data_IF_344214577714
#
_entry.id   IF_344214577714
#
_cell.length_a   1.000
_cell.length_b   1.000
_cell.length_c   1.000
_cell.angle_alpha   90.00
_cell.angle_beta   90.00
_cell.angle_gamma   90.00
#
_symmetry.space_group_name_H-M   'P 1'
#
loop_
_entity.id
_entity.type
_entity.pdbx_description
1 polymer ?
#
# COMPACT_ATOMS: atom_id res chain seq x y z
N UNK A 1 -24.25 21.85 5.44
CA UNK A 1 -24.34 22.55 4.66
C UNK A 1 -25.41 21.71 4.01
N UNK A 2 -25.87 22.53 2.23
CA UNK A 2 -26.81 21.44 1.80
C UNK A 2 -25.90 20.83 0.91
N UNK A 3 -26.26 19.51 0.68
CA UNK A 3 -25.25 18.66 -0.19
C UNK A 3 -25.72 19.51 -2.12
N UNK A 4 -24.32 19.48 -2.19
CA UNK A 4 -23.29 19.95 -3.22
C UNK A 4 -24.38 19.42 -5.02
N UNK A 5 -23.93 18.22 -4.39
CA UNK A 5 -24.69 17.25 -5.85
C UNK A 5 -26.02 16.00 -5.24
N UNK A 6 -26.64 15.57 -6.18
CA UNK A 6 -27.51 14.77 -6.09
C UNK A 6 -26.35 13.16 -5.97
N UNK A 7 -26.22 12.50 -5.04
CA UNK A 7 -25.29 11.82 -4.50
C UNK A 7 -24.68 12.19 -3.56
N UNK A 8 -23.61 10.99 -3.53
CA UNK A 8 -23.06 10.10 -4.53
C UNK A 8 -23.81 8.86 -4.47
N UNK A 9 -23.91 7.70 -5.52
CA UNK A 9 -24.64 6.73 -5.25
C UNK A 9 -23.25 5.55 -4.61
N UNK A 10 -24.64 4.71 -3.96
CA UNK A 10 -23.79 3.40 -3.85
C UNK A 10 -22.78 2.52 -4.82
N UNK A 11 -21.92 2.70 -4.23
CA UNK A 11 -21.07 1.39 -5.04
C UNK A 11 -21.45 0.23 -5.55
N UNK A 12 -22.52 -0.45 -4.55
CA UNK A 12 -23.32 -2.01 -4.75
C UNK A 12 -24.41 -1.17 -6.10
N UNK A 13 -25.18 -0.21 -5.83
CA UNK A 13 -26.27 0.12 -7.16
C UNK A 13 -25.35 0.27 -8.13
N UNK A 14 -24.39 0.86 -8.19
CA UNK A 14 -23.85 1.34 -9.64
C UNK A 14 -23.33 -0.21 -10.55
N UNK A 15 -22.39 -0.29 -9.72
CA UNK A 15 -22.04 -1.94 -10.25
C UNK A 15 -23.18 -3.06 -10.64
N UNK A 16 -23.95 -2.92 -9.61
CA UNK A 16 -25.40 -4.12 -10.33
C UNK A 16 -26.38 -3.14 -11.53
N UNK A 17 -26.55 -1.81 -11.82
CA UNK A 17 -27.24 -1.34 -12.35
C UNK A 17 -26.48 -2.00 -13.86
N UNK A 18 -25.10 -1.40 -13.46
CA UNK A 18 -24.09 -1.85 -14.97
C UNK A 18 -24.36 -3.74 -15.51
N UNK A 19 -24.17 -4.56 -14.19
CA UNK A 19 -24.50 -5.68 -14.52
C UNK A 19 -25.88 -6.45 -14.63
N UNK A 20 -27.21 -5.67 -14.36
CA UNK A 20 -28.19 -5.54 -14.86
C UNK A 20 -28.60 -5.13 -16.53
N UNK A 21 -27.59 -4.02 -16.91
CA UNK A 21 -28.23 -3.56 -18.05
C UNK A 21 -27.07 -4.07 -19.36
N UNK A 22 -26.09 -4.81 -19.03
CA UNK A 22 -25.20 -5.64 -19.82
C UNK A 22 -25.90 -6.89 -19.79
N UNK A 23 -26.40 -7.56 -18.68
CA UNK A 23 -26.47 -9.17 -18.97
C UNK A 23 -28.07 -9.39 -18.60
N UNK A 24 -28.61 -8.38 -18.08
CA UNK A 24 -30.30 -8.61 -17.88
C UNK A 24 -30.39 -9.66 -17.26
N UNK A 25 -31.60 -10.37 -17.34
CA UNK A 25 -32.07 -11.59 -17.09
C UNK A 25 -31.75 -12.86 -18.06
N UNK A 26 -30.80 -12.59 -18.76
CA UNK A 26 -30.24 -13.41 -19.19
C UNK A 26 -28.94 -14.54 -18.81
N UNK A 27 -28.82 -14.20 -17.06
CA UNK A 27 -27.91 -14.95 -16.26
C UNK A 27 -28.67 -15.61 -14.73
N UNK A 28 -28.56 -16.32 -13.86
CA UNK A 28 -29.05 -16.76 -12.90
C UNK A 28 -29.04 -16.05 -11.50
N UNK A 29 -28.58 -14.64 -11.80
CA UNK A 29 -28.33 -13.71 -11.08
C UNK A 29 -29.47 -12.69 -10.98
N UNK A 30 -30.22 -12.55 -10.02
CA UNK A 30 -31.08 -11.02 -9.93
C UNK A 30 -30.41 -10.14 -9.65
N UNK A 31 -29.48 -9.53 -10.68
CA UNK A 31 -28.69 -8.19 -10.29
C UNK A 31 -29.69 -6.97 -9.76
N UNK A 32 -30.82 -6.90 -9.69
CA UNK A 32 -31.49 -5.90 -8.69
C UNK A 32 -31.61 -6.12 -7.39
N UNK A 33 -32.12 -7.60 -6.71
CA UNK A 33 -31.96 -7.94 -5.79
C UNK A 33 -30.43 -7.94 -5.08
N UNK A 34 -29.48 -7.95 -5.60
CA UNK A 34 -27.73 -7.74 -5.15
C UNK A 34 -27.70 -6.54 -4.93
N UNK A 35 -28.27 -5.07 -4.95
CA UNK A 35 -28.48 -4.30 -4.80
C UNK A 35 -28.45 -3.88 -2.87
N UNK A 36 -29.26 -4.89 -2.43
CA UNK A 36 -29.57 -4.97 -1.16
C UNK A 36 -28.08 -5.85 -0.59
N UNK A 37 -27.46 -5.27 0.62
CA UNK A 37 -26.15 -5.79 0.77
C UNK A 37 -26.33 -7.15 1.88
N UNK A 38 -27.50 -7.04 2.46
CA UNK A 38 -27.75 -8.72 3.23
C UNK A 38 -27.90 -9.95 2.19
N UNK A 39 -28.49 -9.27 0.74
CA UNK A 39 -28.68 -10.57 -0.25
C UNK A 39 -26.81 -10.95 -0.47
N UNK A 40 -26.19 -9.79 -0.78
CA UNK A 40 -24.74 -10.27 -0.76
C UNK A 40 -24.32 -11.20 0.00
N UNK A 41 -24.51 -10.69 0.97
CA UNK A 41 -23.91 -11.44 2.47
C UNK A 41 -24.07 -13.01 2.40
N UNK A 42 -25.87 -12.82 1.99
CA UNK A 42 -26.40 -14.15 2.14
C UNK A 42 -26.02 -15.14 0.94
N UNK A 43 -25.33 -14.69 -0.59
CA UNK A 43 -24.64 -15.39 -1.44
C UNK A 43 -23.18 -15.68 -0.74
N UNK A 44 -22.58 -14.90 -0.54
CA UNK A 44 -21.12 -15.32 0.32
C UNK A 44 -21.75 -15.85 1.58
N UNK A 45 -22.23 -16.57 2.68
CA UNK A 45 -22.40 -17.59 3.19
C UNK A 45 -22.29 -18.64 2.86
N UNK A 46 -23.33 -18.63 1.82
CA UNK A 46 -23.65 -19.77 1.18
C UNK A 46 -22.77 -20.41 0.36
N UNK A 47 -21.95 -19.85 -0.40
CA UNK A 47 -20.51 -19.93 -1.17
C UNK A 47 -19.19 -20.36 -0.40
N UNK A 48 -19.35 -19.56 0.48
CA UNK A 48 -17.80 -19.41 0.96
C UNK A 48 -17.62 -20.11 2.58
N UNK A 49 -17.01 -21.34 2.55
CA UNK A 49 -16.84 -21.88 4.08
C UNK A 49 -16.12 -20.98 4.72
N UNK A 50 -17.09 -21.54 6.16
CA UNK A 50 -16.32 -20.44 7.23
C UNK A 50 -16.99 -19.05 7.58
N UNK A 51 -17.92 -18.64 6.23
CA UNK A 51 -18.54 -16.94 6.63
C UNK A 51 -19.72 -17.22 6.48
N UNK A 52 -20.55 -18.00 7.46
CA UNK A 52 -21.76 -18.85 7.92
C UNK A 52 -22.51 -17.95 8.20
N UNK A 53 -22.11 -17.12 9.31
CA UNK A 53 -22.54 -16.07 10.30
C UNK A 53 -22.55 -14.66 9.56
N UNK A 54 -22.00 -14.79 8.41
CA UNK A 54 -22.15 -13.10 7.75
C UNK A 54 -23.80 -12.77 7.02
N UNK A 55 -24.66 -14.06 7.38
CA UNK A 55 -25.87 -13.10 6.97
C UNK A 55 -26.82 -12.99 7.58
N UNK A 56 -26.36 -12.96 9.07
CA UNK A 56 -27.24 -12.44 10.20
C UNK A 56 -26.80 -11.24 10.70
N UNK A 57 -25.50 -10.94 10.45
CA UNK A 57 -24.75 -9.71 11.35
C UNK A 57 -25.34 -8.62 11.38
N UNK A 58 -26.73 -8.05 10.47
CA UNK A 58 -27.41 -6.65 10.54
C UNK A 58 -28.43 -7.05 11.64
N UNK A 59 -28.41 -8.29 12.11
CA UNK A 59 -29.59 -8.27 13.63
C UNK A 59 -28.61 -9.00 14.47
N UNK A 60 -27.65 -9.46 14.40
CA UNK A 60 -26.46 -9.94 15.89
C UNK A 60 -26.25 -8.96 16.55
N UNK A 61 -25.54 -7.90 15.05
CA UNK A 61 -24.20 -6.90 15.40
C UNK A 61 -23.06 -7.62 16.29
N UNK A 62 -22.91 -8.73 16.01
CA UNK A 62 -21.79 -9.67 16.58
C UNK A 62 -20.74 -9.94 15.51
N UNK A 63 -19.45 -9.56 16.12
CA UNK A 63 -17.96 -9.73 15.25
C UNK A 63 -18.16 -11.11 15.50
N UNK A 64 -17.41 -11.87 14.11
CA UNK A 64 -16.96 -13.32 13.93
C UNK A 64 -15.67 -13.59 13.75
N UNK A 65 -14.85 -14.52 13.73
CA UNK A 65 -13.42 -14.76 12.48
C UNK A 65 -13.85 -15.98 12.15
N UNK A 66 -13.27 -15.61 11.16
CA UNK A 66 -13.80 -17.04 9.83
C UNK A 66 -12.62 -18.26 10.54
N UNK A 67 -12.88 -19.14 10.47
CA UNK A 67 -12.94 -20.39 10.81
C UNK A 67 -11.33 -21.01 9.90
N UNK A 68 -10.67 -21.45 11.04
CA UNK A 68 -9.42 -21.91 10.74
C UNK A 68 -8.21 -20.57 10.18
N UNK A 69 -8.35 -19.42 10.17
CA UNK A 69 -7.54 -18.29 10.65
C UNK A 69 -6.50 -18.22 11.86
N UNK A 70 -7.50 -18.94 13.12
CA UNK A 70 -6.65 -18.64 14.70
C UNK A 70 -6.49 -19.93 14.51
N UNK A 71 -5.17 -20.14 14.83
CA UNK A 71 -4.86 -21.70 15.30
C UNK A 71 -4.93 -21.58 16.99
N UNK A 72 -5.89 -22.48 17.72
CA UNK A 72 -5.58 -22.59 19.24
C UNK A 72 -5.25 -23.93 19.35
N UNK A 73 -4.55 -24.87 18.46
CA UNK A 73 -4.11 -26.07 17.94
C UNK A 73 -3.15 -26.40 16.94
N UNK A 74 -2.27 -26.72 16.86
CA UNK A 74 -1.22 -27.08 15.49
C UNK A 74 -1.48 -28.06 14.63
N UNK A 75 -2.78 -27.58 13.98
CA UNK A 75 -3.70 -28.50 12.97
C UNK A 75 -3.01 -27.53 11.56
N UNK A 76 -2.39 -27.76 10.30
CA UNK A 76 -2.40 -27.14 9.49
C UNK A 76 -2.81 -27.55 8.11
N UNK A 77 -3.30 -27.07 7.48
CA UNK A 77 -3.99 -27.39 6.33
C UNK A 77 -2.91 -27.94 5.42
N UNK A 78 -2.25 -28.49 5.62
CA UNK A 78 -0.92 -28.74 4.75
C UNK A 78 -0.82 -30.15 4.47
N UNK A 79 -0.34 -30.77 3.29
CA UNK A 79 -0.67 -32.42 2.59
C UNK A 79 -0.37 -33.35 4.10
N UNK A 80 0.75 -33.09 4.72
CA UNK A 80 1.27 -33.35 5.76
C UNK A 80 0.64 -33.00 7.24
N UNK A 81 -0.37 -32.10 7.24
CA UNK A 81 -0.84 -32.04 8.79
C UNK A 81 -0.04 -30.95 9.77
N UNK A 82 1.18 -30.82 9.26
CA UNK A 82 2.00 -30.03 9.90
C UNK A 82 2.84 -28.86 9.11
N UNK A 83 3.50 -27.60 9.87
CA UNK A 83 4.03 -26.80 9.31
C UNK A 83 5.06 -26.75 8.41
N UNK A 84 5.31 -26.38 7.10
CA UNK A 84 6.55 -26.57 6.52
C UNK A 84 7.33 -25.58 6.55
N UNK A 85 8.27 -26.07 6.70
CA UNK A 85 9.22 -24.85 6.85
C UNK A 85 10.20 -24.79 5.82
N UNK A 86 10.68 -23.86 5.68
CA UNK A 86 11.64 -23.28 3.90
C UNK A 86 12.91 -22.70 4.43
N UNK A 87 13.89 -23.32 3.40
CA UNK A 87 15.13 -22.13 4.12
C UNK A 87 15.24 -21.19 2.46
N UNK A 88 15.72 -19.94 3.22
CA UNK A 88 16.18 -19.08 1.81
C UNK A 88 16.84 -18.31 2.26
N UNK A 89 17.54 -17.97 0.91
CA UNK A 89 18.85 -17.34 0.78
C UNK A 89 18.22 -15.88 0.81
N UNK A 90 19.19 -15.29 1.38
CA UNK A 90 19.01 -13.71 1.51
C UNK A 90 19.51 -12.96 0.17
N UNK A 91 18.71 -12.31 -0.66
CA UNK A 91 19.31 -11.92 -2.04
C UNK A 91 20.52 -10.83 -1.85
N UNK A 92 21.17 -10.17 -2.70
CA UNK A 92 22.26 -9.67 -2.22
C UNK A 92 21.63 -8.10 -2.37
N UNK A 93 22.63 -7.30 -1.18
CA UNK A 93 22.06 -6.13 -1.34
C UNK A 93 22.55 -5.44 -2.42
N UNK A 94 21.38 -4.39 -3.50
CA UNK A 94 21.76 -3.86 -4.35
C UNK A 94 22.17 -2.25 -4.24
N UNK A 95 22.75 -1.42 -4.74
CA UNK A 95 23.53 -0.26 -5.10
C UNK A 95 24.97 -0.54 -4.61
N UNK A 96 25.89 0.80 -4.98
CA UNK A 96 26.85 1.11 -5.21
C UNK A 96 27.23 2.17 -4.36
N UNK A 97 28.73 2.67 -4.75
CA UNK A 97 29.12 3.62 -3.99
C UNK A 97 28.52 5.18 -4.91
N UNK A 98 28.03 6.47 -4.22
CA UNK A 98 27.21 7.37 -4.73
C UNK A 98 25.69 7.26 -5.08
N UNK A 99 25.31 6.18 -4.31
CA UNK A 99 23.98 5.21 -5.04
C UNK A 99 23.22 5.12 -3.20
N UNK A 100 22.24 5.37 -3.27
CA UNK A 100 20.98 5.01 -1.63
C UNK A 100 20.09 4.05 -1.92
N UNK A 101 19.42 3.57 -1.02
CA UNK A 101 18.36 2.41 -1.07
C UNK A 101 17.20 3.56 -0.20
N UNK A 102 16.48 3.49 -1.36
CA UNK A 102 14.92 4.02 -1.22
C UNK A 102 13.71 3.30 -0.37
N UNK A 103 13.41 3.87 0.83
CA UNK A 103 12.04 3.16 1.38
C UNK A 103 11.05 4.35 1.19
N UNK A 104 9.95 3.95 0.72
CA UNK A 104 8.63 5.11 0.39
C UNK A 104 7.84 4.75 2.13
N UNK A 105 7.38 5.78 2.40
CA UNK A 105 6.93 5.52 3.64
C UNK A 105 5.77 6.66 3.24
N UNK A 106 4.73 6.24 4.39
CA UNK A 106 3.85 7.12 4.66
C UNK A 106 3.54 7.96 6.48
N UNK A 107 3.02 9.22 6.53
CA UNK A 107 2.76 9.62 7.48
C UNK A 107 1.64 9.46 8.28
N UNK A 108 1.38 9.82 9.45
CA UNK A 108 0.53 9.72 10.12
C UNK A 108 -0.77 10.78 9.53
N UNK A 109 -0.66 12.05 9.18
CA UNK A 109 -1.56 12.85 8.70
C UNK A 109 -2.07 11.87 7.11
N UNK A 110 -2.34 10.95 6.67
CA UNK A 110 -2.33 10.25 5.29
C UNK A 110 -3.02 8.81 5.37
N UNK A 111 -3.86 8.52 4.45
CA UNK A 111 -4.29 7.02 4.48
C UNK A 111 -3.67 7.15 2.80
N UNK A 112 -3.20 6.07 2.55
CA UNK A 112 -2.48 5.46 1.02
C UNK A 112 -1.99 6.52 0.44
N UNK A 113 -2.81 6.78 -0.68
CA UNK A 113 -3.09 8.04 -1.68
C UNK A 113 -3.16 9.45 -1.12
N UNK A 114 -4.22 9.47 -0.32
CA UNK A 114 -5.13 10.61 0.47
C UNK A 114 -4.01 11.11 0.99
N UNK A 115 -3.11 12.24 0.89
CA UNK A 115 -2.86 13.43 2.28
C UNK A 115 -3.75 14.44 2.43
N UNK A 116 -3.61 14.26 4.32
CA UNK A 116 -4.68 15.04 4.79
C UNK A 116 -3.78 16.22 5.43
N UNK A 117 -2.51 15.69 5.88
CA UNK A 117 -1.58 16.99 6.08
C UNK A 117 -0.21 17.01 5.06
N UNK A 118 0.17 18.21 5.44
CA UNK A 118 1.87 18.30 4.79
C UNK A 118 2.90 18.12 5.67
N UNK A 119 2.23 17.86 6.29
CA UNK A 119 3.20 17.28 7.87
C UNK A 119 3.11 16.22 8.55
N UNK A 120 4.76 15.94 8.69
CA UNK A 120 4.72 14.68 9.34
C UNK A 120 5.07 14.95 10.78
N UNK A 121 4.63 14.86 11.76
CA UNK A 121 4.76 15.15 13.47
C UNK A 121 5.51 14.37 13.75
N UNK A 122 6.03 13.21 13.39
CA UNK A 122 6.39 12.19 13.98
C UNK A 122 7.88 12.21 14.00
N UNK A 123 7.93 12.42 12.18
CA UNK A 123 9.20 12.82 11.88
C UNK A 123 9.82 14.10 12.00
N UNK A 124 9.57 14.93 12.51
CA UNK A 124 9.26 16.89 12.80
C UNK A 124 9.90 17.27 11.00
N UNK A 125 8.73 16.89 10.29
CA UNK A 125 8.84 17.37 8.47
C UNK A 125 8.05 17.90 8.50
N UNK A 126 8.22 19.36 8.06
CA UNK A 126 6.99 20.06 7.96
C UNK A 126 6.62 20.52 6.48
N UNK A 127 7.29 19.80 5.71
CA UNK A 127 6.63 19.19 4.05
C UNK A 127 7.29 18.21 3.85
N UNK A 128 6.53 17.21 2.38
CA UNK A 128 6.68 15.96 2.23
C UNK A 128 7.43 15.54 1.06
N UNK A 129 8.04 16.70 0.35
CA UNK A 129 9.10 17.09 -1.08
C UNK A 129 10.17 17.00 -0.52
N UNK A 130 10.47 16.07 0.37
CA UNK A 130 11.85 15.65 0.59
C UNK A 130 12.16 14.26 0.81
N UNK A 131 13.87 14.02 0.64
CA UNK A 131 14.51 12.98 1.11
C UNK A 131 15.52 13.16 2.21
N UNK A 132 15.37 11.95 3.08
CA UNK A 132 15.50 12.03 4.35
C UNK A 132 16.46 11.07 4.42
N UNK A 133 18.15 11.21 4.27
CA UNK A 133 19.17 10.64 4.70
C UNK A 133 19.93 10.85 5.72
N UNK A 134 21.10 9.84 5.71
CA UNK A 134 21.94 10.29 7.39
C UNK A 134 22.76 10.82 6.73
N UNK A 135 23.22 12.20 7.68
CA UNK A 135 23.89 12.93 7.79
C UNK A 135 25.20 12.71 7.30
N UNK A 136 25.96 11.60 7.54
CA UNK A 136 26.96 10.81 6.63
C UNK A 136 26.93 10.67 5.03
N UNK A 137 25.56 10.53 4.78
CA UNK A 137 25.55 10.44 3.45
C UNK A 137 25.38 11.73 2.61
N UNK A 138 24.92 12.76 3.18
CA UNK A 138 24.98 14.30 3.28
C UNK A 138 26.30 14.34 2.74
N UNK A 139 27.07 14.30 3.68
CA UNK A 139 28.48 14.88 3.35
C UNK A 139 29.57 14.15 2.49
N UNK A 140 29.14 13.04 2.26
CA UNK A 140 30.03 11.83 1.33
C UNK A 140 29.03 12.13 -0.20
N UNK A 141 28.02 12.43 0.00
CA UNK A 141 27.35 12.89 -1.43
C UNK A 141 27.62 14.87 -1.59
N UNK A 142 28.57 14.96 -0.91
CA UNK A 142 28.89 16.51 -0.75
C UNK A 142 27.66 17.40 -1.24
N UNK A 143 26.39 17.72 -0.47
CA UNK A 143 25.24 18.11 -0.43
C UNK A 143 25.53 18.98 0.92
N UNK A 144 24.29 19.47 1.12
CA UNK A 144 23.88 20.37 2.31
C UNK A 144 22.46 20.53 2.75
N UNK A 145 22.35 20.35 4.33
CA UNK A 145 20.99 20.03 4.79
C UNK A 145 19.98 21.11 3.73
N UNK A 146 19.12 20.52 3.70
CA UNK A 146 17.98 21.52 2.84
C UNK A 146 18.16 22.03 1.51
N UNK A 147 19.12 21.70 0.78
CA UNK A 147 19.23 21.93 -0.30
C UNK A 147 17.88 21.42 -1.56
N UNK A 148 18.44 22.18 -2.16
CA UNK A 148 17.35 21.22 -3.66
C UNK A 148 17.91 20.20 -4.55
N UNK A 149 17.41 19.17 -4.64
CA UNK A 149 18.28 18.13 -5.65
C UNK A 149 17.13 17.69 -6.15
N UNK A 150 17.89 16.47 -7.31
CA UNK A 150 17.66 15.96 -8.54
C UNK A 150 17.44 14.45 -7.83
N UNK A 151 16.50 13.74 -7.84
CA UNK A 151 16.45 12.61 -7.10
C UNK A 151 16.16 11.38 -8.57
N UNK A 152 17.45 10.21 -8.93
CA UNK A 152 16.60 9.52 -9.98
C UNK A 152 16.86 7.83 -9.53
N UNK A 153 16.23 7.50 -10.94
CA UNK A 153 16.19 6.07 -10.46
C UNK A 153 16.39 5.11 -11.76
N UNK A 154 16.32 4.11 -12.15
CA UNK A 154 15.82 3.57 -12.77
C UNK A 154 15.11 3.12 -14.07
N UNK A 155 13.89 4.39 -13.20
CA UNK A 155 12.59 4.10 -13.40
C UNK A 155 12.11 5.39 -13.99
N UNK A 156 12.91 6.20 -13.22
CA UNK A 156 12.00 7.94 -13.64
C UNK A 156 13.37 8.73 -12.62
N UNK A 157 12.68 10.45 -12.64
CA UNK A 157 13.72 11.24 -11.90
C UNK A 157 12.32 12.35 -11.44
N UNK A 158 12.99 12.41 -10.19
CA UNK A 158 11.70 13.84 -9.77
C UNK A 158 13.07 15.41 -9.01
N UNK A 159 12.33 15.98 -9.48
CA UNK A 159 12.81 17.75 -9.01
C UNK A 159 12.36 18.27 -8.09
N UNK A 160 12.44 19.64 -7.74
CA UNK A 160 12.21 20.09 -6.65
C UNK A 160 12.24 19.85 -5.39
N UNK A 161 12.56 18.61 -4.58
CA UNK A 161 12.60 18.22 -3.70
C UNK A 161 14.16 18.59 -2.84
N UNK A 162 13.95 18.57 -1.66
CA UNK A 162 15.04 18.97 -0.45
C UNK A 162 16.45 17.71 -0.03
N UNK A 163 16.66 17.75 0.40
CA UNK A 163 17.89 16.79 1.00
C UNK A 163 18.08 17.26 2.10
N UNK A 164 17.02 16.40 3.30
CA UNK A 164 16.92 16.78 4.45
C UNK A 164 18.32 15.59 5.09
N UNK A 165 19.33 15.86 6.47
CA UNK A 165 19.52 14.97 7.43
C UNK A 165 18.69 14.56 8.68
N UNK A 166 18.50 13.22 8.60
CA UNK A 166 17.98 12.43 9.35
C UNK A 166 18.73 11.12 10.04
N UNK A 167 19.33 11.30 11.60
CA UNK A 167 19.86 10.11 11.95
C UNK A 167 19.29 9.34 12.32
N UNK A 168 18.15 9.08 12.64
CA UNK A 168 17.46 7.20 12.50
C UNK A 168 17.24 6.61 10.89
N UNK A 169 17.46 7.24 9.93
CA UNK A 169 17.83 6.27 8.86
C UNK A 169 19.10 5.91 8.99
N UNK A 170 19.58 4.75 8.63
CA UNK A 170 21.08 3.88 8.61
C UNK A 170 21.36 4.60 7.26
N UNK A 171 22.83 5.29 7.31
CA UNK A 171 23.81 5.39 6.33
C UNK A 171 23.45 4.38 4.76
N UNK A 172 23.67 5.11 3.93
CA UNK A 172 23.54 3.96 2.59
C UNK A 172 21.81 4.10 1.93
N UNK A 173 20.85 4.21 2.80
CA UNK A 173 18.87 4.31 2.68
C UNK A 173 19.08 6.12 2.63
N UNK A 174 17.57 6.19 1.80
CA UNK A 174 16.78 7.28 1.89
C UNK A 174 15.56 6.76 2.74
N UNK A 175 14.76 7.46 2.52
CA UNK A 175 13.58 7.81 3.23
C UNK A 175 12.97 9.02 2.47
N UNK A 176 11.73 8.26 1.16
CA UNK A 176 10.67 9.56 1.26
C UNK A 176 9.21 9.41 1.06
N UNK A 177 8.22 10.24 1.12
CA UNK A 177 7.07 9.90 0.97
C UNK A 177 6.22 9.80 -0.02
N UNK A 178 5.56 8.53 -0.01
CA UNK A 178 4.28 7.71 -0.88
C UNK A 178 3.71 8.97 -0.81
N UNK A 179 2.48 9.14 -2.03
CA UNK A 179 3.13 8.68 -3.56
C UNK A 179 3.71 9.41 -4.21
N UNK A 180 4.62 10.22 -3.76
CA UNK A 180 5.21 11.36 -4.37
C UNK A 180 6.61 10.73 -4.97
N UNK A 181 6.69 10.29 -4.70
CA UNK A 181 8.15 9.29 -4.50
C UNK A 181 7.68 8.04 -5.90
N UNK A 182 6.72 7.86 -6.20
CA UNK A 182 6.05 6.29 -6.88
C UNK A 182 6.80 6.41 -8.28
N UNK A 183 7.65 7.72 -8.53
CA UNK A 183 8.34 7.96 -10.14
C UNK A 183 9.56 7.37 -10.05
N UNK A 184 9.86 7.32 -8.82
CA UNK A 184 10.94 6.46 -8.50
C UNK A 184 10.96 4.29 -8.63
N UNK A 185 10.00 4.23 -8.30
CA UNK A 185 9.56 3.24 -8.06
C UNK A 185 9.64 2.22 -8.86
N UNK A 186 10.52 1.44 -9.23
CA UNK A 186 10.10 -0.32 -10.71
C UNK A 186 9.03 -0.59 -10.44
N UNK A 187 8.64 -1.02 -11.89
CA UNK A 187 7.60 -1.70 -11.88
C UNK A 187 7.85 -2.76 -12.16
N UNK A 188 9.16 -3.50 -11.40
CA UNK A 188 9.39 -4.67 -11.12
C UNK A 188 8.32 -5.57 -10.08
N UNK A 189 7.96 -6.44 -10.03
CA UNK A 189 7.20 -7.01 -8.76
C UNK A 189 7.98 -8.75 -8.50
N UNK A 190 7.19 -9.12 -7.26
CA UNK A 190 7.68 -10.28 -7.28
C UNK A 190 6.79 -11.39 -7.85
N UNK A 191 7.83 -12.24 -8.71
CA UNK A 191 7.37 -12.86 -9.62
C UNK A 191 5.99 -14.09 -9.11
N UNK A 192 5.85 -14.24 -7.94
CA UNK A 192 4.98 -15.16 -7.99
C UNK A 192 3.85 -14.06 -7.22
N UNK A 193 3.77 -13.07 -6.26
CA UNK A 193 2.39 -12.60 -5.93
C UNK A 193 2.45 -10.88 -6.76
N UNK A 194 3.34 -10.51 -7.60
CA UNK A 194 2.99 -9.45 -8.30
C UNK A 194 2.82 -8.29 -7.12
N UNK A 195 3.54 -8.19 -6.00
CA UNK A 195 3.92 -7.61 -5.48
C UNK A 195 4.83 -6.63 -5.87
N UNK A 196 4.96 -5.04 -6.04
CA UNK A 196 6.00 -4.14 -6.27
C UNK A 196 6.87 -4.09 -4.97
N UNK A 197 8.30 -3.40 -5.22
CA UNK A 197 9.21 -3.48 -4.68
C UNK A 197 9.24 -1.99 -3.77
N UNK A 198 8.67 -1.35 -3.14
CA UNK A 198 8.06 -0.70 -2.46
C UNK A 198 9.53 -0.21 -1.78
N UNK A 199 10.21 -1.00 -1.04
CA UNK A 199 11.40 -0.54 0.25
C UNK A 199 13.29 -1.30 -0.42
N UNK A 200 13.39 -0.74 -0.92
CA UNK A 200 15.09 -0.88 -1.64
C UNK A 200 15.19 -0.69 -2.97
N UNK A 201 14.72 1.00 -3.69
CA UNK A 201 14.95 0.86 -5.04
C UNK A 201 16.24 1.96 -5.33
N UNK A 202 17.08 1.17 -5.80
CA UNK A 202 17.86 1.99 -5.96
C UNK A 202 17.92 3.55 -6.37
N UNK A 203 18.27 4.66 -5.73
CA UNK A 203 18.41 6.33 -6.26
C UNK A 203 19.89 6.78 -6.50
N UNK A 204 19.88 7.57 -7.26
CA UNK A 204 21.15 8.64 -7.00
C UNK A 204 20.64 10.30 -6.69
N UNK A 205 21.16 10.53 -5.91
CA UNK A 205 20.96 12.21 -5.38
C UNK A 205 21.87 13.14 -6.01
N UNK A 206 21.44 14.41 -6.90
CA UNK A 206 22.44 15.12 -7.01
C UNK A 206 22.13 16.71 -7.07
N UNK A 207 22.77 17.72 -6.35
CA UNK A 207 22.42 19.33 -6.65
C UNK A 207 21.66 19.43 -8.03
N UNK A 208 20.42 20.34 -7.45
CA UNK A 208 19.69 20.92 -8.95
C UNK A 208 20.30 22.43 -9.07
N UNK A 209 20.47 22.70 -10.30
CA UNK A 209 20.81 23.82 -10.99
C UNK A 209 20.16 24.75 -10.92
#
# INVERSE_FOLDING_TARGET
GPARHEGPRREVDVITDIAHEVLGDSTPIDWQEMKNCSTVRSAIARVIPGWDKIKDIDQTKEEFQIGGRTFHKPEFNTPTGNAQLHKHDLPPLKGGAGELRLMTVRSEGQFNTVVYEEEDIYRGQDRRDVVLIHPEDVANLGLQNDQQVVISSDTGEITGFRVRAYEDIRAGNALMYYPEANVLVSRRADPSSKTPAFKGEVIRISPEE
#
